data_IF_323213943858
#
_entry.id   IF_323213943858
#
_cell.length_a   1.000
_cell.length_b   1.000
_cell.length_c   1.000
_cell.angle_alpha   90.00
_cell.angle_beta   90.00
_cell.angle_gamma   90.00
#
_symmetry.space_group_name_H-M   'P 1'
#
loop_
_entity.id
_entity.type
_entity.pdbx_description
1 polymer ?
#
# COMPACT_ATOMS: atom_id res chain seq x y z
N UNK A 1 -15.92 -28.27 -2.44
CA UNK A 1 -14.52 -28.16 -2.56
C UNK A 1 -14.54 -27.87 -1.30
N UNK A 2 -13.43 -28.68 -0.67
CA UNK A 2 -13.25 -28.01 0.77
C UNK A 2 -11.97 -27.17 0.37
N UNK A 3 -11.79 -25.88 1.37
CA UNK A 3 -10.55 -24.86 1.47
C UNK A 3 -9.59 -24.93 1.55
N UNK A 4 -9.07 -24.70 0.69
CA UNK A 4 -7.37 -24.83 0.60
C UNK A 4 -6.31 -23.52 0.43
N UNK A 5 -5.72 -24.09 1.60
CA UNK A 5 -4.34 -22.45 2.13
C UNK A 5 -3.71 -22.41 0.91
N UNK A 6 -3.60 -21.41 0.50
CA UNK A 6 -2.86 -21.09 -0.71
C UNK A 6 -2.02 -20.31 -0.38
N UNK A 7 -2.38 -18.86 0.80
CA UNK A 7 -0.56 -18.15 0.98
C UNK A 7 -1.11 -18.25 2.80
N UNK A 8 0.26 -18.40 3.46
CA UNK A 8 0.01 -18.73 4.93
C UNK A 8 1.60 -17.33 5.04
N UNK A 9 1.80 -16.63 4.23
CA UNK A 9 3.14 -15.81 4.28
C UNK A 9 2.85 -14.16 4.21
N UNK A 10 1.29 -13.99 4.46
CA UNK A 10 1.21 -12.74 4.31
C UNK A 10 1.34 -12.32 5.91
N UNK A 11 1.42 -10.75 6.11
CA UNK A 11 1.68 -9.97 7.33
C UNK A 11 0.64 -10.33 8.25
N UNK A 12 -0.74 -10.15 7.59
CA UNK A 12 -2.16 -9.32 8.42
C UNK A 12 -2.89 -11.16 8.26
N UNK A 13 -3.04 -12.23 7.45
CA UNK A 13 -3.74 -13.18 7.57
C UNK A 13 -3.33 -13.99 6.42
N UNK A 14 -4.32 -15.30 6.57
CA UNK A 14 -3.96 -16.39 5.48
C UNK A 14 -4.91 -16.27 4.18
N UNK A 15 -4.87 -16.75 3.24
CA UNK A 15 -5.55 -16.83 1.86
C UNK A 15 -5.87 -18.23 1.73
N UNK A 16 -7.34 -18.86 1.02
CA UNK A 16 -7.51 -19.80 1.29
C UNK A 16 -9.04 -20.01 -0.13
N UNK A 17 -8.56 -20.57 -0.98
CA UNK A 17 -9.00 -20.64 -2.04
C UNK A 17 -9.29 -22.42 -2.61
N UNK A 18 -10.68 -22.91 -3.13
CA UNK A 18 -12.05 -22.04 -2.81
C UNK A 18 -12.24 -21.23 -1.48
N UNK A 19 -12.83 -20.02 -0.95
CA UNK A 19 -12.71 -19.70 0.20
C UNK A 19 -12.82 -20.28 1.14
N UNK A 20 -12.84 -20.03 2.65
CA UNK A 20 -13.91 -20.75 4.10
C UNK A 20 -15.45 -19.68 3.71
N UNK A 21 -16.30 -20.71 3.49
CA UNK A 21 -17.81 -19.86 3.70
C UNK A 21 -18.18 -19.29 5.48
N UNK A 22 -18.87 -18.27 5.00
CA UNK A 22 -19.10 -17.19 6.34
C UNK A 22 -20.05 -18.23 7.05
N UNK A 23 -20.92 -18.96 6.52
CA UNK A 23 -21.97 -19.93 7.04
C UNK A 23 -21.67 -21.36 7.15
N UNK A 24 -21.41 -22.25 8.12
CA UNK A 24 -20.96 -23.71 7.68
C UNK A 24 -22.27 -24.89 6.36
N UNK A 25 -23.06 -23.76 6.28
CA UNK A 25 -24.27 -24.91 4.97
C UNK A 25 -23.89 -23.88 3.74
N UNK A 26 -23.17 -23.28 3.37
CA UNK A 26 -22.89 -22.25 2.60
C UNK A 26 -22.10 -22.83 1.99
N UNK A 27 -21.28 -22.87 0.88
CA UNK A 27 -20.51 -23.23 -0.28
C UNK A 27 -19.99 -21.76 -1.04
N UNK A 28 -18.55 -21.64 -0.76
CA UNK A 28 -17.75 -20.78 -1.89
C UNK A 28 -17.19 -21.07 -2.96
N UNK A 29 -17.49 -20.50 -4.14
CA UNK A 29 -17.22 -20.62 -5.50
C UNK A 29 -15.98 -20.78 -5.81
N UNK A 30 -15.34 -21.32 -6.72
CA UNK A 30 -13.96 -21.54 -7.20
C UNK A 30 -13.77 -19.95 -7.86
N UNK A 31 -14.18 -19.44 -8.17
CA UNK A 31 -14.16 -17.98 -8.74
C UNK A 31 -13.88 -16.62 -7.30
N UNK A 32 -13.41 -17.54 -6.05
CA UNK A 32 -13.72 -16.32 -5.00
C UNK A 32 -12.16 -17.32 -4.22
N UNK A 33 -11.63 -16.06 -3.50
CA UNK A 33 -10.66 -16.52 -2.91
C UNK A 33 -11.55 -16.04 -1.41
N UNK A 34 -10.77 -16.08 0.35
CA UNK A 34 -10.89 -15.70 1.54
C UNK A 34 -9.68 -15.40 2.11
N UNK A 35 -9.81 -14.78 2.87
CA UNK A 35 -8.34 -14.04 3.69
C UNK A 35 -9.02 -13.87 5.12
N UNK A 36 -8.58 -15.05 5.89
CA UNK A 36 -8.87 -15.49 7.48
C UNK A 36 -7.60 -14.08 7.92
N UNK A 37 -7.98 -13.16 8.92
CA UNK A 37 -7.25 -12.11 9.34
C UNK A 37 -6.82 -12.57 10.51
N UNK A 38 -6.05 -12.29 11.25
CA UNK A 38 -5.46 -12.40 12.53
C UNK A 38 -6.41 -11.43 13.71
N UNK A 39 -6.81 -11.29 14.67
CA UNK A 39 -7.65 -11.17 15.81
C UNK A 39 -7.07 -9.54 15.93
N UNK A 40 -5.58 -9.46 15.80
CA UNK A 40 -4.72 -8.47 16.63
C UNK A 40 -5.44 -6.97 15.04
N UNK A 41 -5.48 -7.35 14.23
CA UNK A 41 -5.73 -6.66 12.98
C UNK A 41 -7.08 -5.86 12.35
N UNK A 42 -8.26 -6.01 13.24
CA UNK A 42 -9.08 -5.50 12.64
C UNK A 42 -9.37 -3.93 12.48
N UNK A 43 -8.44 -3.15 12.77
CA UNK A 43 -8.57 -1.64 11.99
C UNK A 43 -7.91 -2.19 10.49
N UNK A 44 -6.85 -2.80 10.45
CA UNK A 44 -6.72 -3.05 8.70
C UNK A 44 -7.76 -3.37 8.22
N UNK A 45 -8.42 -4.45 8.69
CA UNK A 45 -9.97 -5.06 8.10
C UNK A 45 -10.47 -4.27 7.78
N UNK A 46 -10.88 -3.40 8.88
CA UNK A 46 -12.40 -2.41 8.67
C UNK A 46 -12.00 -1.11 7.65
N UNK A 47 -9.98 -0.81 7.55
CA UNK A 47 -10.15 -0.19 6.39
C UNK A 47 -9.64 -0.92 4.74
N UNK A 48 -9.54 -1.88 5.40
CA UNK A 48 -9.46 -2.92 3.68
C UNK A 48 -10.98 -2.54 2.87
N UNK A 49 -12.00 -3.02 4.05
CA UNK A 49 -13.51 -3.16 3.91
C UNK A 49 -13.83 -1.54 3.28
N UNK A 50 -13.19 -0.52 3.49
CA UNK A 50 -13.98 0.78 3.61
C UNK A 50 -13.05 1.41 2.17
N UNK A 51 -11.40 1.15 1.64
CA UNK A 51 -11.44 1.39 0.77
C UNK A 51 -11.55 0.46 -0.71
N UNK A 52 -11.96 -0.69 -0.19
CA UNK A 52 -13.01 -1.29 -1.03
C UNK A 52 -13.82 -0.89 -1.86
N UNK A 53 -15.01 -0.57 -1.17
CA UNK A 53 -16.86 0.29 -1.23
C UNK A 53 -15.90 1.21 -1.74
N UNK A 54 -15.11 1.93 -1.16
CA UNK A 54 -15.22 3.27 -2.07
C UNK A 54 -14.40 3.29 -3.61
N UNK A 55 -14.12 2.03 -3.60
CA UNK A 55 -13.52 1.54 -5.12
C UNK A 55 -14.77 0.89 -5.66
N UNK A 56 -15.21 0.17 -5.52
CA UNK A 56 -16.49 -0.25 -6.02
C UNK A 56 -17.44 0.71 -6.45
N UNK A 57 -17.82 1.86 -5.51
CA UNK A 57 -19.34 3.20 -5.79
C UNK A 57 -18.14 3.71 -6.89
N UNK A 58 -17.16 4.28 -6.83
CA UNK A 58 -16.44 5.31 -7.95
C UNK A 58 -15.57 4.96 -8.91
N UNK A 59 -15.63 4.08 -9.31
CA UNK A 59 -14.67 3.27 -10.53
C UNK A 59 -15.78 2.29 -10.96
N UNK A 60 -16.67 2.33 -11.95
CA UNK A 60 -17.76 1.10 -12.56
C UNK A 60 -16.81 -0.09 -13.32
N UNK A 61 -15.69 0.15 -13.90
CA UNK A 61 -14.91 -0.80 -14.53
C UNK A 61 -13.57 -1.46 -13.49
N UNK A 62 -13.99 -1.21 -12.28
CA UNK A 62 -13.16 -1.67 -11.11
C UNK A 62 -12.26 -3.08 -11.11
N UNK A 63 -12.49 -3.91 -11.88
CA UNK A 63 -12.90 -5.54 -12.01
C UNK A 63 -11.62 -5.26 -12.71
N UNK A 64 -11.34 -4.42 -14.19
CA UNK A 64 -10.51 -4.70 -14.80
C UNK A 64 -9.26 -4.39 -14.63
N UNK A 65 -8.96 -3.71 -13.35
CA UNK A 65 -7.97 -3.17 -12.60
C UNK A 65 -7.28 -3.97 -10.84
N UNK A 66 -8.42 -3.96 -10.07
CA UNK A 66 -8.57 -4.12 -8.92
C UNK A 66 -9.18 -5.49 -8.72
N UNK A 67 -8.88 -6.08 -7.66
CA UNK A 67 -9.71 -7.30 -6.58
C UNK A 67 -9.85 -6.47 -4.97
N UNK A 68 -10.89 -5.93 -4.53
CA UNK A 68 -11.75 -5.24 -3.80
C UNK A 68 -12.53 -5.87 -2.88
N UNK A 69 -12.37 -6.55 -1.69
CA UNK A 69 -13.20 -7.04 -0.64
C UNK A 69 -14.60 -7.02 -0.99
N UNK A 70 -15.13 -8.07 -1.80
CA UNK A 70 -16.76 -8.05 -1.69
C UNK A 70 -17.41 -8.11 -1.01
N UNK A 71 -17.01 -8.86 0.30
CA UNK A 71 -17.41 -8.93 1.49
C UNK A 71 -17.38 -9.54 2.55
N UNK A 72 -17.61 -8.98 4.11
CA UNK A 72 -16.84 -10.20 4.82
C UNK A 72 -17.88 -10.60 6.09
N UNK A 73 -17.29 -11.32 6.71
CA UNK A 73 -18.11 -12.07 8.02
C UNK A 73 -17.44 -12.44 9.02
N UNK A 74 -17.32 -12.57 10.11
CA UNK A 74 -17.50 -13.81 11.51
C UNK A 74 -17.27 -14.84 10.99
N UNK A 75 -16.36 -15.84 10.96
CA UNK A 75 -16.08 -16.98 10.69
C UNK A 75 -15.68 -17.94 12.29
N UNK A 76 -16.55 -19.40 12.29
CA UNK A 76 -15.35 -19.89 13.07
C UNK A 76 -15.24 -21.20 12.51
N UNK A 77 -14.08 -21.36 12.82
CA UNK A 77 -12.87 -22.05 12.34
C UNK A 77 -12.35 -23.47 13.08
N UNK A 78 -13.34 -23.95 14.21
CA UNK A 78 -13.49 -24.72 15.17
C UNK A 78 -13.32 -26.03 14.50
N UNK A 79 -14.06 -26.09 13.38
CA UNK A 79 -14.32 -27.79 12.43
C UNK A 79 -13.63 -27.85 10.59
N UNK A 80 -12.99 -26.31 11.08
CA UNK A 80 -12.14 -26.22 9.63
C UNK A 80 -10.80 -26.62 9.69
N UNK A 81 -10.54 -27.41 8.81
CA UNK A 81 -9.03 -27.89 8.41
C UNK A 81 -8.32 -26.23 7.61
N UNK A 82 -8.07 -25.41 8.83
CA UNK A 82 -7.03 -24.22 8.70
C UNK A 82 -5.76 -24.30 8.27
N UNK A 83 -4.99 -25.94 7.52
CA UNK A 83 -3.96 -26.02 7.38
C UNK A 83 -3.15 -25.36 8.22
N UNK A 84 -1.69 -25.10 7.89
CA UNK A 84 -0.81 -24.47 8.27
C UNK A 84 -0.70 -22.81 8.56
N UNK A 85 -2.04 -22.22 8.88
CA UNK A 85 -1.97 -21.02 8.85
C UNK A 85 -1.22 -20.27 10.17
N UNK A 86 -0.37 -19.54 10.50
CA UNK A 86 0.28 -19.20 11.63
C UNK A 86 -0.49 -18.40 12.72
N UNK A 87 -1.60 -18.29 11.65
CA UNK A 87 -2.73 -16.82 13.16
C UNK A 87 -3.41 -17.48 13.76
N UNK A 88 -3.82 -19.06 12.74
CA UNK A 88 -4.99 -19.89 13.28
C UNK A 88 -4.65 -20.96 14.77
N UNK A 89 -3.46 -21.26 14.65
CA UNK A 89 -2.91 -22.30 15.53
C UNK A 89 -3.31 -21.85 16.96
N UNK A 90 -4.17 -22.67 17.85
CA UNK A 90 -4.39 -22.83 18.96
C UNK A 90 -5.62 -21.93 19.46
N UNK A 91 -6.31 -21.46 18.38
CA UNK A 91 -7.57 -20.47 18.72
C UNK A 91 -8.79 -21.31 18.36
N UNK A 92 -9.36 -22.53 18.68
CA UNK A 92 -10.22 -23.00 18.89
C UNK A 92 -11.63 -22.45 18.82
N UNK A 93 -11.63 -21.31 19.99
CA UNK A 93 -12.56 -21.16 19.93
C UNK A 93 -13.08 -19.47 19.98
N UNK A 94 -12.21 -18.98 18.70
CA UNK A 94 -12.16 -17.41 19.07
C UNK A 94 -12.74 -17.52 17.45
N UNK A 95 -13.98 -16.18 17.19
CA UNK A 95 -14.67 -15.51 16.17
C UNK A 95 -13.23 -15.18 15.42
N UNK A 96 -12.89 -15.73 13.90
CA UNK A 96 -11.83 -14.47 13.05
C UNK A 96 -12.69 -13.73 12.13
N UNK A 97 -12.44 -12.59 11.56
CA UNK A 97 -12.87 -12.15 10.12
C UNK A 97 -12.23 -12.70 8.98
N UNK A 98 -13.37 -12.90 8.47
CA UNK A 98 -13.21 -13.31 6.97
C UNK A 98 -13.75 -12.63 5.93
N UNK A 99 -12.74 -12.18 4.49
CA UNK A 99 -13.14 -11.11 3.79
C UNK A 99 -12.98 -12.26 2.47
N UNK A 100 -13.49 -11.90 1.88
CA UNK A 100 -13.94 -12.38 0.41
C UNK A 100 -13.69 -11.71 -0.92
N UNK A 101 -12.92 -11.79 -1.41
CA UNK A 101 -12.85 -11.25 -2.89
C UNK A 101 -12.76 -12.38 -4.35
N UNK A 102 -12.77 -11.65 -5.57
CA UNK A 102 -12.53 -12.18 -6.32
C UNK A 102 -11.15 -13.12 -6.37
N UNK A 103 -11.45 -14.62 -7.05
CA UNK A 103 -9.99 -14.94 -6.81
C UNK A 103 -9.03 -14.85 -8.16
N UNK A 104 -8.09 -13.95 -8.59
CA UNK A 104 -7.19 -13.90 -9.43
C UNK A 104 -6.69 -15.22 -10.00
N UNK A 105 -6.28 -15.60 -11.11
CA UNK A 105 -5.82 -16.89 -11.71
C UNK A 105 -4.94 -16.04 -12.62
N UNK A 106 -3.40 -15.82 -11.93
CA UNK A 106 -2.06 -15.88 -12.62
C UNK A 106 -0.68 -15.73 -11.85
N UNK A 107 0.07 -14.98 -11.49
CA UNK A 107 1.47 -14.79 -11.16
C UNK A 107 1.52 -13.36 -10.62
N UNK A 108 2.26 -13.78 -9.42
CA UNK A 108 2.85 -12.30 -9.11
C UNK A 108 3.63 -11.57 -9.96
N UNK A 109 3.35 -10.61 -9.94
CA UNK A 109 4.53 -9.41 -11.39
C UNK A 109 5.56 -10.20 -11.60
N UNK A 110 6.81 -9.86 -10.99
CA UNK A 110 7.86 -10.23 -11.14
C UNK A 110 8.18 -12.00 -11.66
N UNK A 111 7.60 -12.51 -10.82
CA UNK A 111 7.37 -14.10 -10.87
C UNK A 111 6.98 -14.32 -12.34
N UNK A 112 5.53 -13.14 -12.87
CA UNK A 112 5.31 -13.62 -14.18
C UNK A 112 6.08 -13.46 -15.30
N UNK A 113 6.89 -12.13 -14.81
CA UNK A 113 8.28 -11.28 -15.65
C UNK A 113 9.36 -12.27 -16.04
N UNK A 114 9.92 -12.84 -14.85
CA UNK A 114 10.65 -14.23 -14.85
C UNK A 114 10.17 -15.32 -15.94
N UNK A 115 9.14 -15.41 -16.36
CA UNK A 115 9.00 -16.71 -17.43
C UNK A 115 8.49 -16.31 -19.17
N UNK A 116 9.08 -14.55 -19.14
CA UNK A 116 8.88 -14.17 -20.41
C UNK A 116 10.66 -14.26 -20.77
N UNK A 117 10.85 -15.23 -21.96
CA UNK A 117 11.97 -15.44 -22.37
C UNK A 117 12.19 -15.16 -24.27
N UNK A 118 11.47 -14.75 -23.99
CA UNK A 118 11.12 -14.13 -26.01
C UNK A 118 11.57 -12.51 -26.50
N UNK A 119 11.82 -12.37 -27.75
CA UNK A 119 12.40 -10.99 -27.59
C UNK A 119 10.99 -9.75 -27.66
N UNK A 120 9.77 -9.88 -27.47
CA UNK A 120 9.17 -9.12 -26.86
C UNK A 120 8.91 -9.17 -25.53
N UNK A 121 9.34 -9.25 -24.50
CA UNK A 121 9.64 -9.66 -23.05
C UNK A 121 9.82 -7.86 -22.85
N UNK A 122 10.64 -7.03 -23.28
CA UNK A 122 10.21 -5.91 -23.12
C UNK A 122 9.01 -5.09 -23.33
N UNK A 123 8.57 -5.11 -24.61
CA UNK A 123 7.40 -4.52 -25.42
C UNK A 123 6.23 -5.17 -23.91
N UNK A 124 6.29 -6.45 -23.85
CA UNK A 124 5.75 -6.73 -22.53
C UNK A 124 5.25 -6.20 -21.61
N UNK A 125 6.50 -6.23 -20.85
CA UNK A 125 7.17 -5.18 -19.65
C UNK A 125 6.57 -3.65 -19.67
N UNK A 126 7.14 -2.81 -20.71
CA UNK A 126 6.59 -1.54 -20.80
C UNK A 126 4.49 -1.71 -21.03
N UNK A 127 4.06 -2.78 -21.24
CA UNK A 127 2.34 -2.79 -21.91
C UNK A 127 2.28 -2.97 -20.23
N UNK A 128 2.60 -3.59 -19.34
CA UNK A 128 2.07 -3.99 -18.05
C UNK A 128 2.74 -2.53 -17.07
N UNK A 129 3.76 -1.95 -17.30
CA UNK A 129 3.83 -1.14 -16.59
C UNK A 129 2.53 0.35 -16.86
N UNK A 130 2.52 0.60 -18.58
CA UNK A 130 1.41 1.31 -18.43
C UNK A 130 0.14 0.97 -17.73
N UNK A 131 -0.38 -0.16 -18.03
CA UNK A 131 -1.27 -1.03 -17.68
C UNK A 131 -1.62 -0.65 -15.70
N UNK A 132 -0.61 -0.33 -15.09
CA UNK A 132 -0.40 -0.19 -13.65
C UNK A 132 -0.57 0.95 -13.33
N UNK A 133 0.24 2.03 -13.97
CA UNK A 133 0.38 3.46 -14.31
C UNK A 133 -1.05 3.60 -14.57
N UNK A 134 -2.02 3.53 -14.93
CA UNK A 134 -3.84 3.33 -15.94
C UNK A 134 -3.99 3.30 -14.12
N UNK A 135 -4.04 2.13 -13.94
CA UNK A 135 -4.92 1.52 -12.50
C UNK A 135 -4.26 2.57 -11.41
N UNK A 136 -3.32 3.13 -10.97
CA UNK A 136 -2.35 3.89 -10.05
C UNK A 136 -3.59 5.14 -10.17
N UNK A 137 -3.54 5.35 -11.51
CA UNK A 137 -4.32 6.96 -11.92
C UNK A 137 -5.88 6.66 -11.44
N UNK A 138 -6.75 5.75 -11.84
CA UNK A 138 -7.91 5.47 -11.28
C UNK A 138 -8.15 5.50 -9.65
N UNK A 139 -7.07 5.21 -9.14
CA UNK A 139 -7.11 5.16 -7.20
C UNK A 139 -6.62 6.77 -7.12
N UNK A 140 -6.35 7.16 -7.69
CA UNK A 140 -5.57 8.90 -7.47
C UNK A 140 -6.73 9.31 -8.09
N UNK A 141 -8.37 9.41 -8.98
CA UNK A 141 -9.16 9.94 -9.21
C UNK A 141 -10.25 9.93 -8.10
N UNK A 142 -9.99 9.05 -7.31
CA UNK A 142 -10.87 8.91 -6.06
C UNK A 142 -10.18 9.18 -4.87
N UNK A 143 -8.47 9.69 -4.68
CA UNK A 143 -8.00 9.74 -3.37
C UNK A 143 -7.92 9.05 -3.31
N UNK A 144 -7.60 7.75 -3.66
CA UNK A 144 -7.21 6.49 -2.72
C UNK A 144 -5.63 6.38 -3.43
N UNK A 145 -4.81 6.17 -2.06
CA UNK A 145 -3.43 5.45 -2.25
C UNK A 145 -3.54 4.31 -1.95
N UNK A 146 -2.83 3.27 -2.86
CA UNK A 146 -2.60 2.09 -2.21
C UNK A 146 -1.29 1.71 -1.12
N UNK A 147 -0.57 2.22 -1.47
CA UNK A 147 0.78 2.42 -0.48
C UNK A 147 1.35 1.01 0.10
N UNK A 148 1.38 0.27 -0.81
CA UNK A 148 2.02 -1.19 -0.84
C UNK A 148 2.42 -1.69 -2.20
N UNK A 149 2.11 -0.90 -2.81
CA UNK A 149 1.95 -1.14 -4.49
C UNK A 149 3.82 -2.10 -4.52
N UNK A 150 3.71 -3.36 -4.57
CA UNK A 150 4.88 -4.34 -4.63
C UNK A 150 4.44 -5.17 -5.50
N UNK A 151 5.12 -5.91 -5.85
CA UNK A 151 4.95 -7.60 -7.18
C UNK A 151 4.12 -8.18 -6.58
N UNK A 152 4.43 -8.80 -5.23
CA UNK A 152 2.98 -10.06 -4.72
C UNK A 152 1.47 -9.03 -4.46
N UNK A 153 1.61 -7.81 -4.41
CA UNK A 153 0.29 -7.37 -4.77
C UNK A 153 -0.29 -6.58 -6.44
N UNK A 154 0.16 -7.72 -7.33
CA UNK A 154 -0.20 -7.01 -8.67
C UNK A 154 -0.05 -8.72 -9.25
N UNK A 155 -1.14 -9.35 -9.33
CA UNK A 155 -1.38 -10.85 -9.93
C UNK A 155 -1.48 -10.12 -11.56
N UNK A 156 -0.73 -10.72 -12.39
CA UNK A 156 -0.32 -10.60 -14.19
C UNK A 156 -1.37 -12.53 -14.27
N UNK A 157 -2.44 -12.04 -15.03
CA UNK A 157 -3.77 -13.05 -15.48
C UNK A 157 -2.55 -13.49 -16.47
N UNK A 158 -3.41 -15.10 -17.02
CA UNK A 158 -3.36 -15.40 -18.28
C UNK A 158 -3.23 -14.73 -19.72
N UNK A 159 -4.43 -13.74 -19.90
CA UNK A 159 -4.07 -12.63 -20.85
C UNK A 159 -3.36 -11.20 -20.93
N UNK A 160 -2.39 -11.53 -20.02
CA UNK A 160 -1.52 -10.45 -19.88
C UNK A 160 -1.93 -9.49 -18.76
N UNK A 161 -2.57 -9.05 -18.21
CA UNK A 161 -3.77 -8.25 -17.74
C UNK A 161 -3.49 -7.93 -15.74
N UNK A 162 -2.71 -6.75 -15.61
CA UNK A 162 -2.12 -7.21 -14.48
C UNK A 162 -3.46 -6.83 -13.40
N UNK A 163 -3.69 -6.61 -12.48
CA UNK A 163 -4.57 -7.04 -11.65
C UNK A 163 -4.37 -6.55 -9.90
N UNK A 164 -4.51 -5.38 -9.16
CA UNK A 164 -4.02 -4.53 -7.89
C UNK A 164 -4.95 -5.55 -7.04
N UNK A 165 -3.96 -5.93 -5.57
CA UNK A 165 -4.83 -6.43 -4.99
C UNK A 165 -4.15 -5.72 -3.14
N UNK A 166 -4.75 -6.27 -2.23
CA UNK A 166 -4.54 -6.04 -1.46
C UNK A 166 -4.65 -5.01 -0.76
N UNK A 167 -5.82 -3.88 -0.54
CA UNK A 167 -6.03 -2.83 0.38
C UNK A 167 -6.01 -2.49 1.43
N UNK A 168 -5.30 -3.57 2.31
CA UNK A 168 -5.15 -3.39 4.00
C UNK A 168 -5.01 -2.14 4.21
N UNK A 169 -3.29 -1.95 3.97
CA UNK A 169 -2.96 -0.63 4.13
C UNK A 169 -2.97 0.80 3.10
N UNK A 170 -3.87 0.57 2.47
CA UNK A 170 -4.11 1.75 1.76
C UNK A 170 -4.83 3.15 2.04
N UNK A 171 -4.55 4.14 1.72
CA UNK A 171 -5.17 5.53 2.28
C UNK A 171 -6.43 6.12 1.64
N UNK A 172 -7.45 6.44 2.32
CA UNK A 172 -8.15 7.47 1.91
C UNK A 172 -7.29 9.34 2.18
N UNK A 173 -7.22 9.94 1.42
CA UNK A 173 -6.49 11.00 1.25
C UNK A 173 -7.42 12.26 2.12
N UNK A 174 -9.03 11.88 1.62
CA UNK A 174 -10.42 13.02 2.17
C UNK A 174 -9.88 12.79 3.68
N UNK A 175 -9.51 11.61 3.80
CA UNK A 175 -9.97 11.56 5.14
C UNK A 175 -8.65 11.87 6.05
N UNK A 176 -7.34 11.54 5.10
CA UNK A 176 -5.87 12.00 5.95
C UNK A 176 -5.72 13.18 5.63
N UNK A 177 -6.21 14.17 4.98
CA UNK A 177 -5.76 15.59 4.92
C UNK A 177 -7.11 16.14 5.74
N UNK A 178 -8.33 16.14 5.88
CA UNK A 178 -9.67 16.27 6.74
C UNK A 178 -8.43 16.27 8.76
N UNK A 179 -8.00 14.95 8.76
CA UNK A 179 -7.40 14.90 10.02
C UNK A 179 -6.19 15.88 10.46
N UNK A 180 -5.87 16.06 9.35
CA UNK A 180 -4.07 17.49 9.80
C UNK A 180 -5.10 18.61 10.17
N UNK A 181 -6.42 19.14 9.09
CA UNK A 181 -7.13 20.36 9.23
C UNK A 181 -7.50 20.10 10.22
N UNK A 182 -8.11 19.21 11.06
CA UNK A 182 -8.78 19.28 12.27
C UNK A 182 -7.99 19.01 13.48
N UNK A 183 -6.86 18.75 13.40
CA UNK A 183 -5.48 18.55 14.47
C UNK A 183 -5.35 19.88 15.21
N UNK A 184 -5.76 21.12 14.55
CA UNK A 184 -5.65 22.16 15.25
C UNK A 184 -7.25 22.45 16.09
N UNK A 185 -7.95 22.09 16.65
CA UNK A 185 -9.29 22.21 16.73
C UNK A 185 -10.49 21.05 17.52
N UNK A 186 -9.64 19.77 17.57
CA UNK A 186 -10.65 19.16 18.55
C UNK A 186 -9.91 18.39 18.67
N UNK A 187 -10.40 17.82 19.99
CA UNK A 187 -10.20 15.98 21.09
C UNK A 187 -10.90 15.27 20.60
N UNK A 188 -12.35 15.13 19.70
CA UNK A 188 -12.87 14.05 19.55
C UNK A 188 -13.65 13.59 17.66
N UNK A 189 -12.11 13.56 17.03
CA UNK A 189 -12.83 12.78 15.85
C UNK A 189 -13.27 11.49 15.84
N UNK A 190 -14.43 11.25 16.04
CA UNK A 190 -15.30 10.03 15.87
C UNK A 190 -14.95 9.62 14.14
N UNK A 191 -14.28 8.41 14.25
CA UNK A 191 -14.63 7.81 13.03
C UNK A 191 -15.97 7.77 12.41
N UNK A 192 -16.09 8.08 11.21
CA UNK A 192 -17.43 8.31 11.13
C UNK A 192 -18.42 7.17 11.02
N UNK A 193 -19.12 6.92 11.21
CA UNK A 193 -20.11 6.19 11.77
C UNK A 193 -20.50 5.19 10.17
N UNK A 194 -19.43 4.37 9.62
CA UNK A 194 -19.89 3.64 8.33
C UNK A 194 -20.86 2.46 8.91
N UNK A 195 -22.25 3.01 8.14
CA UNK A 195 -23.29 1.60 8.63
C UNK A 195 -23.14 0.25 8.17
N UNK A 196 -22.50 0.10 8.78
CA UNK A 196 -22.56 -2.11 8.58
C UNK A 196 -23.54 -2.36 9.01
N UNK A 197 -24.61 -2.85 8.21
CA UNK A 197 -25.74 -3.44 8.76
C UNK A 197 -25.31 -5.05 8.87
N UNK A 198 -24.77 -5.62 8.75
CA UNK A 198 -24.14 -6.94 8.68
C UNK A 198 -23.03 -6.88 9.56
N UNK A 199 -22.34 -6.33 10.06
CA UNK A 199 -21.32 -6.01 10.91
C UNK A 199 -21.69 -5.58 12.20
N UNK A 200 -22.66 -5.49 12.81
CA UNK A 200 -23.35 -4.77 14.12
C UNK A 200 -22.69 -5.73 14.94
N UNK A 201 -21.33 -5.71 15.81
CA UNK A 201 -20.68 -6.53 16.90
C UNK A 201 -19.33 -6.17 16.85
N UNK A 202 -18.39 -5.38 16.23
CA UNK A 202 -16.90 -4.92 16.46
C UNK A 202 -17.35 -3.56 17.35
N UNK A 203 -17.21 -4.04 18.45
CA UNK A 203 -16.96 -2.82 19.49
C UNK A 203 -15.43 -2.56 19.08
N UNK A 204 -14.98 -1.39 19.07
CA UNK A 204 -13.79 -0.87 19.05
C UNK A 204 -13.21 -0.71 20.14
N UNK A 205 -13.23 -1.88 21.24
CA UNK A 205 -12.28 -1.88 22.26
C UNK A 205 -11.05 -1.85 22.39
N UNK A 206 -10.48 -1.34 21.25
CA UNK A 206 -8.71 -1.06 21.66
C UNK A 206 -8.27 -1.31 22.63
N UNK A 207 -8.16 -2.16 23.32
CA UNK A 207 -6.83 -2.58 24.34
C UNK A 207 -5.68 -2.78 24.26
N UNK A 208 -5.15 -0.90 23.60
CA UNK A 208 -3.93 -0.43 23.78
C UNK A 208 -3.44 -0.96 25.08
N UNK A 209 -2.18 -1.75 24.96
CA UNK A 209 -1.20 -1.49 26.38
C UNK A 209 -0.57 -0.45 26.01
N UNK A 210 -1.15 0.34 27.25
CA UNK A 210 -0.42 1.79 28.32
C UNK A 210 0.84 1.43 27.70
N UNK A 211 1.40 2.06 26.77
CA UNK A 211 2.48 2.38 27.49
C UNK A 211 2.66 4.05 27.02
N UNK A 212 2.70 4.91 28.01
CA UNK A 212 2.53 6.54 27.52
C UNK A 212 3.77 6.96 26.68
N UNK A 213 3.02 7.16 25.37
CA UNK A 213 3.80 8.16 24.51
C UNK A 213 2.00 8.75 24.01
N UNK A 214 1.35 9.69 24.56
CA UNK A 214 0.72 10.30 23.54
C UNK A 214 1.08 10.53 22.59
N UNK A 215 0.87 9.97 21.22
CA UNK A 215 1.30 10.29 20.00
C UNK A 215 0.64 11.92 19.53
N UNK A 216 1.37 13.10 18.84
CA UNK A 216 1.51 14.36 19.19
C UNK A 216 0.43 14.79 17.82
N UNK A 217 0.53 13.54 17.30
CA UNK A 217 -0.10 13.56 15.75
C UNK A 217 -1.51 13.30 15.46
N UNK A 218 -2.53 12.94 14.55
CA UNK A 218 -3.62 12.72 14.96
C UNK A 218 -4.02 11.04 14.45
N UNK A 219 -4.46 10.22 15.27
CA UNK A 219 -4.83 8.96 15.12
C UNK A 219 -4.48 8.35 14.11
N UNK A 220 -5.27 9.01 12.56
CA UNK A 220 -5.76 8.49 11.33
C UNK A 220 -3.72 8.54 11.05
N UNK A 221 -2.90 9.89 11.37
CA UNK A 221 -1.74 9.72 10.64
C UNK A 221 -0.59 9.08 11.32
N UNK A 222 -1.03 8.71 12.55
CA UNK A 222 0.28 7.13 13.08
C UNK A 222 -0.55 6.23 12.68
N UNK A 223 -1.06 5.82 12.68
CA UNK A 223 -2.23 4.49 11.95
C UNK A 223 -1.56 4.31 10.40
N UNK A 224 -1.65 5.30 9.76
CA UNK A 224 -1.40 5.45 8.31
C UNK A 224 0.25 5.63 8.20
N UNK A 225 1.14 6.16 8.95
CA UNK A 225 2.66 5.79 8.64
C UNK A 225 3.09 5.45 9.96
N UNK A 226 2.62 4.00 10.44
CA UNK A 226 2.91 3.55 11.43
C UNK A 226 4.46 2.77 11.63
N UNK A 227 4.89 3.01 10.55
CA UNK A 227 6.50 2.39 10.96
C UNK A 227 7.75 3.14 9.87
N UNK A 228 8.47 4.02 10.16
CA UNK A 228 9.79 4.63 9.78
C UNK A 228 10.77 3.63 8.91
N UNK A 229 11.04 3.23 7.29
CA UNK A 229 11.27 2.39 7.10
C UNK A 229 12.46 2.59 5.98
N UNK A 230 13.60 3.02 5.82
CA UNK A 230 14.29 3.37 4.56
C UNK A 230 15.01 1.94 3.71
N UNK A 231 14.59 0.80 3.85
CA UNK A 231 14.84 -0.01 3.19
C UNK A 231 13.40 -0.80 2.18
N UNK A 232 12.20 -0.08 2.86
CA UNK A 232 11.05 -0.05 1.80
C UNK A 232 11.32 0.40 0.61
N UNK A 233 11.93 -0.35 -0.55
CA UNK A 233 12.37 0.86 -2.12
C UNK A 233 11.50 1.28 -2.80
N UNK A 234 9.49 0.65 -2.93
CA UNK A 234 8.52 1.03 -3.18
C UNK A 234 8.17 2.47 -2.62
N UNK A 235 8.81 2.69 -1.19
CA UNK A 235 8.45 4.17 -0.53
C UNK A 235 9.42 5.20 -1.01
N UNK A 236 8.22 6.49 -2.02
CA UNK A 236 9.39 7.70 -2.07
C UNK A 236 9.92 8.51 -0.89
N UNK A 237 10.67 9.20 -1.36
CA UNK A 237 11.21 10.27 -0.16
C UNK A 237 10.21 10.88 0.26
N UNK A 238 9.33 11.56 0.10
CA UNK A 238 8.20 11.77 0.79
C UNK A 238 7.39 11.39 1.89
N UNK A 239 7.00 10.06 1.78
CA UNK A 239 7.02 8.77 2.36
C UNK A 239 7.88 8.42 3.90
N UNK A 240 8.74 8.32 3.33
CA UNK A 240 9.73 8.13 4.54
C UNK A 240 10.21 9.52 5.42
N UNK A 241 9.83 10.29 5.00
CA UNK A 241 10.08 11.65 5.52
C UNK A 241 8.88 11.87 6.55
N UNK A 242 7.82 12.12 5.65
CA UNK A 242 6.27 11.84 6.80
C UNK A 242 6.51 10.89 7.71
N UNK A 243 6.80 9.36 7.44
CA UNK A 243 7.27 8.37 8.38
C UNK A 243 8.14 8.44 9.75
N UNK A 244 9.21 9.28 9.54
CA UNK A 244 9.99 9.92 10.01
C UNK A 244 9.79 10.94 11.14
N UNK A 245 8.98 11.77 10.77
CA UNK A 245 7.53 13.35 11.24
C UNK A 245 7.07 12.48 12.26
N UNK A 246 6.20 11.54 11.85
CA UNK A 246 5.01 10.84 12.76
C UNK A 246 5.74 10.21 13.49
N UNK A 247 6.77 9.30 13.49
CA UNK A 247 7.12 7.87 14.58
C UNK A 247 8.07 8.47 15.32
N UNK A 248 9.11 9.31 15.20
CA UNK A 248 10.02 9.69 15.64
C UNK A 248 10.05 11.46 16.01
N UNK A 249 9.21 12.43 15.56
CA UNK A 249 9.29 13.32 16.64
C UNK A 249 8.08 14.35 16.23
N UNK A 250 7.61 15.43 17.04
CA UNK A 250 6.17 16.06 17.27
C UNK A 250 6.20 16.93 16.54
N UNK A 251 4.59 17.10 16.21
CA UNK A 251 4.29 18.11 15.58
C UNK A 251 4.94 19.54 15.06
N UNK A 252 5.31 20.37 16.05
CA UNK A 252 5.92 21.31 17.00
C UNK A 252 7.65 21.38 16.91
N UNK A 253 7.89 20.22 16.77
CA UNK A 253 9.44 19.86 16.90
C UNK A 253 9.64 20.71 15.68
N UNK A 254 11.05 20.70 15.35
CA UNK A 254 12.04 21.80 14.17
C UNK A 254 12.69 20.73 13.80
N UNK A 255 12.22 20.59 12.20
CA UNK A 255 13.10 20.49 11.23
C UNK A 255 14.58 20.75 10.90
N UNK A 256 15.82 20.12 10.65
CA UNK A 256 16.80 20.63 9.56
C UNK A 256 16.98 20.60 8.66
N UNK A 257 17.45 21.27 7.92
CA UNK A 257 17.94 20.62 6.03
C UNK A 257 18.66 19.68 6.14
N UNK A 258 19.63 19.78 7.25
CA UNK A 258 20.46 18.24 7.39
C UNK A 258 20.04 17.28 7.58
N UNK A 259 19.26 17.17 8.32
CA UNK A 259 18.23 15.78 8.70
C UNK A 259 17.01 15.57 7.69
N UNK A 260 16.73 16.25 6.64
CA UNK A 260 16.18 16.17 5.66
C UNK A 260 16.89 15.64 4.77
N UNK A 261 18.38 15.85 4.57
CA UNK A 261 19.32 15.39 3.36
C UNK A 261 20.18 14.03 3.79
N UNK A 262 20.15 13.56 5.35
CA UNK A 262 20.34 12.81 5.72
C UNK A 262 19.70 11.40 5.35
N UNK A 263 18.04 11.56 5.42
CA UNK A 263 16.91 11.20 5.02
C UNK A 263 16.96 10.59 3.48
N UNK A 264 16.92 11.97 2.56
CA UNK A 264 17.31 11.56 0.86
C UNK A 264 18.52 10.88 0.70
N UNK A 265 19.38 11.05 1.16
CA UNK A 265 20.41 10.32 0.66
C UNK A 265 20.40 8.87 1.26
N UNK A 266 20.19 8.53 2.19
CA UNK A 266 20.04 6.90 2.36
C UNK A 266 19.30 6.30 1.61
N UNK A 267 17.71 6.88 1.28
CA UNK A 267 16.87 6.07 0.42
C UNK A 267 17.56 6.48 -0.99
N UNK A 268 18.29 7.24 -1.36
CA UNK A 268 18.72 7.36 -2.47
C UNK A 268 19.93 6.12 -2.66
N UNK A 269 21.01 6.46 -1.43
CA UNK A 269 21.77 5.07 -1.05
C UNK A 269 21.21 3.72 -1.33
N UNK A 270 20.18 3.18 -0.64
CA UNK A 270 19.29 1.91 -0.32
C UNK A 270 18.34 1.82 -1.74
N UNK A 271 18.12 2.64 -2.89
CA UNK A 271 17.68 2.15 -3.70
C UNK A 271 18.43 2.16 -4.87
N UNK A 272 19.55 2.28 -4.75
CA UNK A 272 21.09 2.25 -5.64
C UNK A 272 21.02 2.94 -6.84
N UNK A 273 20.06 3.99 -6.99
CA UNK A 273 20.04 4.81 -8.35
C UNK A 273 20.88 5.16 -8.77
N UNK A 274 22.36 6.07 -8.10
CA UNK A 274 23.59 5.81 -8.74
C UNK A 274 24.40 5.35 -9.38
N UNK A 275 23.80 3.98 -9.15
CA UNK A 275 24.47 2.55 -10.26
C UNK A 275 23.78 2.74 -11.26
N UNK A 276 23.16 2.76 -11.24
CA UNK A 276 22.29 3.06 -12.68
C UNK A 276 22.75 4.43 -13.68
N UNK A 277 23.44 3.39 -14.51
CA UNK A 277 23.89 4.47 -15.71
C UNK A 277 22.94 5.48 -16.35
N UNK A 278 21.80 4.82 -16.29
CA UNK A 278 20.46 5.76 -17.43
C UNK A 278 20.21 6.54 -16.52
N UNK A 279 20.37 7.08 -15.05
CA UNK A 279 19.72 7.73 -13.78
C UNK A 279 20.84 8.39 -13.36
N UNK A 280 22.02 8.31 -13.57
CA UNK A 280 23.85 9.19 -12.97
C UNK A 280 23.19 10.56 -12.92
N UNK A 281 22.75 11.04 -13.74
CA UNK A 281 22.96 12.45 -13.77
C UNK A 281 21.60 12.82 -12.98
N UNK A 282 20.60 12.36 -13.85
CA UNK A 282 19.02 12.71 -13.14
C UNK A 282 18.84 12.85 -11.94
N UNK A 283 19.91 12.04 -11.09
CA UNK A 283 19.64 11.87 -9.41
C UNK A 283 20.64 12.71 -8.40
N UNK A 284 21.59 13.34 -9.69
CA UNK A 284 22.66 14.43 -9.34
C UNK A 284 21.63 15.88 -9.43
N UNK A 285 20.94 15.88 -10.12
CA UNK A 285 19.85 17.04 -10.25
C UNK A 285 18.83 17.08 -9.27
N UNK A 286 18.38 15.85 -9.52
CA UNK A 286 17.32 15.63 -8.14
C UNK A 286 17.77 15.98 -6.89
N UNK A 287 19.44 15.39 -6.61
CA UNK A 287 19.58 16.45 -4.93
C UNK A 287 19.60 17.54 -4.86
N UNK A 288 20.31 18.33 -6.03
CA UNK A 288 20.07 19.75 -6.19
C UNK A 288 18.72 20.26 -6.05
N UNK A 289 18.03 20.04 -6.70
CA UNK A 289 16.48 20.34 -6.72
C UNK A 289 16.10 20.00 -5.34
N UNK A 290 15.82 18.70 -5.16
CA UNK A 290 15.34 18.55 -3.58
C UNK A 290 15.96 19.36 -2.51
N UNK A 291 17.32 19.45 -2.93
CA UNK A 291 18.20 20.39 -1.70
C UNK A 291 17.28 21.96 -1.62
N UNK A 292 17.12 22.49 -2.39
CA UNK A 292 16.73 23.61 -2.99
C UNK A 292 15.15 24.02 -2.49
N UNK A 293 14.62 22.43 -2.89
CA UNK A 293 12.86 23.15 -2.92
C UNK A 293 12.41 22.26 -1.78
N UNK A 294 13.02 21.81 -0.86
CA UNK A 294 12.28 20.84 0.02
C UNK A 294 13.32 21.23 1.26
N UNK A 295 14.31 20.83 1.40
CA UNK A 295 15.61 20.69 2.72
C UNK A 295 15.42 22.31 2.88
N UNK A 296 16.13 23.00 2.21
CA UNK A 296 16.13 24.45 2.16
C UNK A 296 15.10 25.36 3.03
N UNK A 297 14.14 25.10 1.76
CA UNK A 297 12.82 25.68 1.97
C UNK A 297 12.32 25.41 4.00
N UNK A 298 12.34 24.70 3.93
CA UNK A 298 11.87 23.71 5.57
C UNK A 298 13.08 23.86 6.52
N UNK A 299 13.98 24.35 6.48
CA UNK A 299 15.23 24.35 7.30
C UNK A 299 14.25 25.02 8.47
N UNK A 300 14.78 25.05 9.74
CA UNK A 300 14.54 25.53 10.67
C UNK A 300 12.75 25.64 10.53
N UNK A 301 12.16 24.75 10.25
CA UNK A 301 10.50 24.82 10.06
C UNK A 301 9.68 23.90 11.05
N UNK A 302 8.48 24.07 11.76
CA UNK A 302 7.66 23.02 12.18
C UNK A 302 7.81 21.88 11.27
N UNK A 303 7.39 20.39 11.94
CA UNK A 303 6.84 19.05 10.94
C UNK A 303 6.01 19.69 10.37
N UNK A 304 5.19 19.92 11.55
CA UNK A 304 4.15 20.09 10.54
C UNK A 304 3.40 20.90 8.74
N UNK A 305 4.76 21.62 9.30
CA UNK A 305 4.45 22.96 8.00
C UNK A 305 5.05 21.73 7.02
N UNK A 306 6.30 21.27 7.19
CA UNK A 306 7.10 20.03 6.18
C UNK A 306 5.87 19.29 6.25
N UNK A 307 5.54 18.49 6.85
CA UNK A 307 4.31 17.61 7.03
C UNK A 307 2.70 17.80 5.73
N UNK A 308 2.45 18.82 5.59
CA UNK A 308 1.10 19.45 5.07
C UNK A 308 2.14 19.56 3.62
N UNK A 309 3.10 20.25 3.78
CA UNK A 309 3.58 20.22 2.27
C UNK A 309 4.09 18.53 1.53
N UNK A 310 4.10 17.44 2.00
CA UNK A 310 4.76 16.82 1.83
C UNK A 310 3.40 16.09 1.15
N UNK A 311 2.26 15.60 1.85
CA UNK A 311 0.68 15.06 2.21
C UNK A 311 0.05 15.79 0.60
N UNK A 312 0.46 17.15 0.29
CA UNK A 312 -0.24 16.88 -0.96
C UNK A 312 0.46 16.81 -2.51
N UNK A 313 1.39 16.14 -2.46
CA UNK A 313 2.13 15.13 -3.22
C UNK A 313 1.58 13.75 -3.56
N UNK A 314 0.67 13.44 -2.15
CA UNK A 314 0.27 11.89 -2.41
C UNK A 314 0.24 11.06 -3.98
N UNK A 315 -0.46 12.02 -4.78
CA UNK A 315 -1.09 11.48 -6.11
C UNK A 315 -0.11 10.92 -7.15
N UNK A 316 1.78 11.23 -6.16
CA UNK A 316 2.71 10.58 -7.54
C UNK A 316 3.61 9.64 -6.16
N UNK A 317 2.91 9.37 -5.18
CA UNK A 317 4.04 8.12 -4.24
C UNK A 317 3.32 6.64 -5.10
N UNK A 318 1.91 6.00 -5.48
CA UNK A 318 2.13 4.49 -6.64
C UNK A 318 2.55 5.16 -7.70
N UNK A 319 2.57 6.00 -8.53
CA UNK A 319 3.60 6.69 -9.71
C UNK A 319 4.73 5.69 -9.35
N UNK A 320 5.22 6.21 -8.00
CA UNK A 320 7.18 6.06 -7.80
C UNK A 320 6.54 4.67 -7.98
N UNK A 321 6.37 4.18 -6.80
CA UNK A 321 5.90 2.71 -6.61
C UNK A 321 6.59 1.36 -8.07
N UNK A 322 4.66 1.96 -8.30
CA UNK A 322 4.65 1.60 -10.40
C UNK A 322 6.29 1.42 -10.67
N UNK A 323 6.73 2.80 -10.58
CA UNK A 323 7.88 3.15 -11.40
C UNK A 323 9.16 2.86 -10.99
N UNK A 324 9.43 2.12 -9.55
CA UNK A 324 10.09 1.09 -8.93
C UNK A 324 10.28 -0.23 -9.69
N UNK A 325 8.63 -0.58 -9.58
CA UNK A 325 8.80 -1.74 -10.25
C UNK A 325 8.65 -2.12 -11.43
N UNK A 326 8.76 -1.27 -12.18
CA UNK A 326 9.35 -1.18 -14.01
C UNK A 326 10.29 -1.22 -14.00
N UNK A 327 11.47 -0.37 -13.22
CA UNK A 327 12.60 -0.38 -13.05
C UNK A 327 13.48 -2.42 -12.53
N UNK A 328 12.42 -2.80 -11.40
CA UNK A 328 12.88 -3.89 -11.61
C UNK A 328 12.60 -5.36 -12.55
N UNK A 329 11.54 -5.04 -13.33
CA UNK A 329 10.90 -5.60 -14.45
C UNK A 329 12.06 -5.80 -15.31
N UNK A 330 12.59 -4.58 -15.46
CA UNK A 330 13.69 -4.59 -16.74
C UNK A 330 15.33 -4.71 -16.55
N UNK A 331 15.21 -5.09 -15.25
CA UNK A 331 16.40 -5.52 -14.72
C UNK A 331 16.07 -7.26 -14.80
N UNK A 332 14.96 -7.92 -14.42
CA UNK A 332 14.71 -9.07 -14.43
C UNK A 332 14.93 -9.89 -15.79
N UNK A 333 14.46 -8.80 -16.74
CA UNK A 333 14.50 -9.37 -18.29
C UNK A 333 15.96 -9.25 -18.96
N UNK A 334 17.10 -8.20 -17.75
CA UNK A 334 18.22 -8.09 -18.19
C UNK A 334 17.90 -6.81 -19.71
N UNK A 335 17.64 -6.35 -19.86
CA UNK A 335 17.11 -4.94 -20.58
C UNK A 335 17.26 -3.43 -19.82
N UNK A 336 17.73 -2.70 -20.99
CA UNK A 336 17.71 -0.93 -20.55
C UNK A 336 16.29 -0.45 -21.00
N UNK A 337 16.25 0.61 -20.25
CA UNK A 337 14.99 1.28 -20.58
C UNK A 337 15.05 1.97 -22.26
N UNK A 338 14.20 2.16 -23.35
CA UNK A 338 14.59 3.15 -24.44
C UNK A 338 14.69 4.24 -23.71
N UNK A 339 15.21 5.49 -24.48
CA UNK A 339 14.94 7.18 -24.18
C UNK A 339 13.82 7.14 -23.91
N UNK A 340 12.71 7.08 -24.26
CA UNK A 340 11.11 7.10 -24.36
C UNK A 340 11.08 7.26 -22.35
N UNK A 341 11.39 5.59 -22.02
CA UNK A 341 10.54 5.09 -21.13
C UNK A 341 12.43 5.59 -19.66
N UNK A 342 13.14 6.27 -20.46
CA UNK A 342 13.95 6.43 -19.36
C UNK A 342 13.69 7.76 -19.06
N UNK A 343 13.07 8.54 -19.68
CA UNK A 343 12.53 9.98 -19.61
C UNK A 343 10.71 10.31 -18.38
N UNK A 344 10.32 8.96 -18.77
CA UNK A 344 8.87 8.48 -18.15
C UNK A 344 9.60 8.53 -16.64
N UNK A 345 10.84 7.43 -16.45
CA UNK A 345 11.33 7.24 -15.38
C UNK A 345 12.17 8.16 -14.52
N UNK A 346 12.35 8.90 -15.06
CA UNK A 346 13.29 10.39 -14.53
C UNK A 346 12.25 11.50 -13.97
N UNK A 347 10.70 11.37 -14.58
CA UNK A 347 10.03 12.18 -14.57
C UNK A 347 9.32 11.70 -13.27
N UNK A 348 8.80 10.00 -13.14
CA UNK A 348 7.68 9.91 -12.09
C UNK A 348 8.58 9.31 -10.77
N UNK A 349 9.90 9.33 -10.80
CA UNK A 349 10.79 9.27 -9.72
C UNK A 349 10.99 10.47 -8.78
N UNK A 350 10.16 12.08 -9.50
CA UNK A 350 10.29 12.85 -9.35
C UNK A 350 11.67 13.99 -9.66
N UNK A 351 12.44 12.90 -10.11
CA UNK A 351 14.07 13.91 -10.30
C UNK A 351 13.83 14.88 -11.57
N UNK A 352 13.02 15.39 -11.94
CA UNK A 352 12.72 16.33 -12.30
C UNK A 352 11.29 16.92 -11.99
N UNK A 353 11.42 18.18 -11.81
CA UNK A 353 9.78 18.83 -11.79
C UNK A 353 9.39 19.72 -12.76
#
# INVERSE_FOLDING_TARGET
>A
MSAKLINNSGTFGCIYHPGIPCNPNETVGPEYATKIHSNTNQSIVLNEIAISNKIKENIPDYADYFSPVLDACKVNLANVDAGNCKFIKNKTSVQFVSTKMKFIKGHALLKHVKQLTNMKAYKEVATLYDKICLAVEKLNQIHVVHFDLKSDNIIVTKSGTPIIIDFGISMDMDNVIASIDKGSVSKNASVSKLSLSNISMINPSVSRKSESSLSAFPPLLDYSFYTYNTDYSTWCVDIILISFIVQKQKPMDIITSTQIMNIFDEVMRKNNFANKKYLKDAVVLYRVNFKLNVADKFNNVENVKLLNHLITKYRKWDIYSATILFIKMLEQIKQFPSDAHKEIIIHNLGFVE
#
